data_IF_884702791412
#
_entry.id   IF_884702791412
#
_cell.length_a   1.000
_cell.length_b   1.000
_cell.length_c   1.000
_cell.angle_alpha   90.00
_cell.angle_beta   90.00
_cell.angle_gamma   90.00
#
_symmetry.space_group_name_H-M   'P 1'
#
loop_
_entity.id
_entity.type
_entity.pdbx_description
1 polymer ?
#
# COMPACT_ATOMS: atom_id res chain seq x y z
N UNK A 1 3.16 -10.78 -24.25
CA UNK A 1 3.06 -9.46 -23.69
C UNK A 1 1.92 -9.96 -22.83
N UNK A 2 2.02 -9.81 -21.49
CA UNK A 2 1.16 -9.69 -20.21
C UNK A 2 0.39 -8.87 -19.57
N UNK A 3 -1.30 -9.11 -19.28
CA UNK A 3 -1.70 -7.75 -18.83
C UNK A 3 -1.61 -8.35 -17.57
N UNK A 4 -1.11 -6.65 -17.25
CA UNK A 4 -1.34 -6.02 -15.80
C UNK A 4 -1.56 -5.56 -15.20
N UNK A 5 -2.01 -5.82 -13.62
CA UNK A 5 -2.75 -5.07 -13.30
C UNK A 5 -2.32 -3.62 -12.65
N UNK A 6 -2.72 -2.59 -12.48
CA UNK A 6 -2.22 -1.32 -12.10
C UNK A 6 -1.99 -1.20 -10.87
N UNK A 7 -2.81 -1.40 -10.19
CA UNK A 7 -3.26 -2.00 -9.37
C UNK A 7 -3.06 -3.39 -8.71
N UNK A 8 -2.16 -3.80 -7.68
CA UNK A 8 -2.26 -5.52 -7.22
C UNK A 8 -3.32 -5.71 -7.31
N UNK A 9 -4.21 -6.73 -7.97
CA UNK A 9 -5.56 -7.56 -7.72
C UNK A 9 -5.66 -8.06 -6.64
N UNK A 10 -4.44 -8.60 -5.53
CA UNK A 10 -4.67 -8.46 -4.29
C UNK A 10 -5.22 -7.15 -3.20
N UNK A 11 -5.20 -6.14 -3.93
CA UNK A 11 -5.54 -5.32 -3.09
C UNK A 11 -6.90 -4.65 -3.90
N UNK A 12 -7.16 -5.12 -4.56
CA UNK A 12 -8.98 -4.78 -5.51
C UNK A 12 -8.73 -3.97 -6.53
N UNK A 13 -7.35 -4.00 -7.61
CA UNK A 13 -7.85 -3.36 -9.15
C UNK A 13 -9.37 -3.80 -9.32
N UNK A 14 -9.36 -1.75 -9.61
CA UNK A 14 -10.44 -1.75 -10.65
C UNK A 14 -11.35 -2.33 -11.80
N UNK A 15 -12.08 -2.65 -12.44
CA UNK A 15 -12.15 -3.70 -13.17
C UNK A 15 -11.56 -2.96 -14.22
N UNK A 16 -11.09 -3.33 -15.58
CA UNK A 16 -10.36 -2.33 -16.92
C UNK A 16 -8.83 -1.64 -16.26
N UNK A 17 -9.05 -1.70 -15.09
CA UNK A 17 -7.13 -0.75 -15.06
C UNK A 17 -6.35 -1.52 -15.16
N UNK A 18 -5.65 -1.81 -16.21
CA UNK A 18 -4.70 -2.97 -16.76
C UNK A 18 -3.94 -2.21 -17.71
N UNK A 19 -2.65 -2.78 -18.12
CA UNK A 19 -1.98 -2.30 -19.07
C UNK A 19 -1.30 -3.72 -19.62
N UNK A 20 -1.12 -3.71 -21.00
CA UNK A 20 -0.32 -4.45 -21.64
C UNK A 20 1.52 -4.61 -21.54
N UNK A 21 2.01 -5.39 -20.81
CA UNK A 21 3.48 -4.82 -20.42
C UNK A 21 3.96 -6.57 -21.18
N UNK A 22 5.93 -6.36 -20.92
CA UNK A 22 6.32 -7.62 -21.52
C UNK A 22 6.49 -8.30 -20.54
N UNK A 23 6.61 -9.62 -20.49
CA UNK A 23 6.38 -10.64 -19.52
C UNK A 23 8.11 -10.52 -18.80
N UNK A 24 9.04 -9.79 -18.92
CA UNK A 24 10.08 -9.30 -18.30
C UNK A 24 9.63 -8.18 -17.00
N UNK A 25 9.02 -7.24 -17.74
CA UNK A 25 8.54 -5.98 -16.60
C UNK A 25 7.94 -6.95 -15.71
N UNK A 26 6.93 -7.55 -15.72
CA UNK A 26 5.61 -8.37 -15.13
C UNK A 26 6.30 -8.70 -14.14
N UNK A 27 7.79 -9.78 -14.13
CA UNK A 27 8.31 -10.58 -13.33
C UNK A 27 8.98 -9.75 -12.28
N UNK A 28 9.70 -8.70 -13.07
CA UNK A 28 10.43 -8.06 -12.26
C UNK A 28 9.27 -6.95 -11.23
N UNK A 29 7.94 -6.64 -11.41
CA UNK A 29 7.29 -5.70 -11.23
C UNK A 29 6.57 -6.37 -9.81
N UNK A 30 6.31 -7.65 -9.99
CA UNK A 30 5.66 -8.23 -9.21
C UNK A 30 5.97 -8.61 -7.60
N UNK A 31 6.86 -7.72 -7.30
CA UNK A 31 7.27 -7.72 -5.92
C UNK A 31 6.98 -6.39 -5.37
N UNK A 32 6.75 -5.36 -6.32
CA UNK A 32 6.04 -4.22 -5.61
C UNK A 32 4.39 -4.73 -5.49
N UNK A 33 3.85 -5.64 -6.49
CA UNK A 33 2.44 -5.76 -5.95
C UNK A 33 2.66 -6.62 -4.62
N UNK A 34 3.76 -7.14 -4.18
CA UNK A 34 3.56 -8.07 -3.25
C UNK A 34 3.34 -6.83 -1.71
N UNK A 35 4.54 -6.27 -2.00
CA UNK A 35 4.89 -5.14 -1.16
C UNK A 35 3.13 -4.17 -0.54
N UNK A 36 2.90 -3.94 -1.86
CA UNK A 36 1.22 -3.43 -1.50
C UNK A 36 0.75 -4.32 -0.89
N UNK A 37 0.22 -5.17 -1.04
CA UNK A 37 -0.69 -6.30 -0.78
C UNK A 37 -0.57 -6.47 1.04
N UNK A 38 1.01 -6.75 1.23
CA UNK A 38 1.34 -6.67 2.80
C UNK A 38 1.48 -5.28 3.36
N UNK A 39 1.47 -4.02 2.57
CA UNK A 39 1.42 -3.00 3.32
C UNK A 39 -0.22 -2.31 3.80
N UNK A 40 -1.04 -3.20 3.24
CA UNK A 40 -2.73 -3.33 3.40
C UNK A 40 -3.11 -4.32 3.61
N UNK A 41 -2.53 -5.16 4.29
CA UNK A 41 -2.97 -6.05 4.95
C UNK A 41 -4.17 -6.30 6.03
N UNK A 42 -4.03 -5.40 6.77
CA UNK A 42 -5.52 -5.07 7.71
C UNK A 42 -6.35 -4.34 7.27
N UNK A 43 -6.33 -3.86 6.71
CA UNK A 43 -7.34 -2.99 5.56
C UNK A 43 -8.11 -4.20 4.63
N UNK A 44 -7.54 -5.21 3.98
CA UNK A 44 -8.04 -5.90 3.34
C UNK A 44 -8.79 -7.31 3.75
N UNK A 45 -7.95 -7.10 5.07
CA UNK A 45 -8.37 -8.50 5.75
C UNK A 45 -10.02 -8.06 6.26
N UNK A 46 -9.44 -6.73 7.30
CA UNK A 46 -11.03 -5.80 7.59
C UNK A 46 -12.17 -5.38 6.63
N UNK A 47 -12.07 -5.66 5.60
CA UNK A 47 -13.17 -5.38 4.82
C UNK A 47 -13.32 -6.40 3.74
N UNK A 48 -12.53 -7.74 3.74
CA UNK A 48 -12.94 -8.93 3.28
C UNK A 48 -12.41 -8.88 2.05
N UNK A 49 -11.37 -8.14 1.47
CA UNK A 49 -10.89 -8.00 -0.01
C UNK A 49 -10.40 -8.91 -0.42
N UNK A 50 -11.17 -9.84 -1.49
CA UNK A 50 -11.02 -11.41 -2.44
C UNK A 50 -9.80 -10.43 -3.03
N UNK A 51 -8.50 -11.31 -2.59
CA UNK A 51 -7.23 -11.66 -3.88
C UNK A 51 -7.61 -12.49 -4.91
N UNK A 52 -6.66 -12.59 -5.81
CA UNK A 52 -6.74 -13.14 -6.69
C UNK A 52 -7.65 -14.38 -6.73
N UNK A 53 -8.06 -14.82 -7.81
CA UNK A 53 -9.36 -16.05 -8.38
C UNK A 53 -10.16 -15.72 -7.28
N UNK A 54 -10.60 -14.87 -6.54
CA UNK A 54 -11.58 -14.76 -5.64
C UNK A 54 -11.07 -15.57 -3.78
N UNK A 55 -9.83 -15.77 -4.08
CA UNK A 55 -9.36 -16.20 -2.00
C UNK A 55 -9.38 -15.15 -1.36
N UNK A 56 -9.71 -15.41 -0.23
CA UNK A 56 -9.98 -14.77 1.21
C UNK A 56 -8.45 -14.07 1.49
N UNK A 57 -8.77 -13.01 1.73
CA UNK A 57 -7.32 -12.21 2.27
C UNK A 57 -6.62 -13.08 3.79
N UNK A 58 -5.48 -13.28 3.60
CA UNK A 58 -4.97 -13.35 4.47
C UNK A 58 -3.78 -12.68 5.14
N UNK A 59 -3.56 -12.36 6.33
CA UNK A 59 -2.64 -11.54 7.03
C UNK A 59 -1.42 -12.85 7.51
N UNK A 60 -0.27 -12.96 6.49
CA UNK A 60 0.64 -13.43 6.93
C UNK A 60 2.20 -12.92 7.42
N UNK A 61 2.42 -11.64 6.79
CA UNK A 61 3.54 -10.59 6.67
C UNK A 61 3.82 -10.77 8.38
N UNK A 62 3.21 -10.51 8.83
CA UNK A 62 3.22 -10.30 10.56
C UNK A 62 4.00 -11.10 11.15
N UNK A 63 4.76 -10.67 12.03
CA UNK A 63 6.33 -11.87 12.73
C UNK A 63 5.10 -12.22 14.15
N UNK A 64 3.77 -11.78 14.84
CA UNK A 64 3.16 -12.00 15.78
C UNK A 64 2.24 -12.19 16.26
N UNK A 65 1.28 -12.49 14.29
CA UNK A 65 -0.03 -12.01 14.19
C UNK A 65 0.13 -13.09 13.32
N UNK A 66 -0.80 -13.68 12.66
CA UNK A 66 -2.10 -14.26 11.74
C UNK A 66 -3.27 -14.19 11.60
N UNK A 67 -3.74 -14.10 10.57
CA UNK A 67 -4.89 -13.82 10.48
C UNK A 67 -6.09 -14.31 8.93
N UNK A 68 -6.93 -15.04 8.62
CA UNK A 68 -6.87 -15.70 8.09
C UNK A 68 -9.23 -15.72 8.10
N UNK A 69 -9.57 -16.25 6.54
CA UNK A 69 -11.24 -16.49 6.85
C UNK A 69 -11.27 -18.12 6.91
N UNK A 70 -11.91 -18.57 8.26
CA UNK A 70 -12.33 -19.73 8.47
C UNK A 70 -13.69 -20.19 8.27
N UNK A 71 -14.18 -21.66 8.49
CA UNK A 71 -15.13 -22.39 7.80
C UNK A 71 -16.57 -21.42 8.83
N UNK A 72 -16.21 -20.45 10.05
CA UNK A 72 -16.81 -19.82 11.32
C UNK A 72 -16.77 -18.29 10.88
N UNK A 73 -15.82 -17.66 9.86
CA UNK A 73 -15.47 -16.28 9.99
C UNK A 73 -14.26 -15.61 9.82
N UNK A 74 -14.52 -14.90 10.69
CA UNK A 74 -12.47 -14.42 10.02
C UNK A 74 -11.64 -14.81 11.82
N UNK A 75 -10.58 -15.31 11.59
CA UNK A 75 -9.47 -15.80 12.82
C UNK A 75 -8.80 -15.01 12.83
N UNK A 76 -8.20 -14.88 14.05
CA UNK A 76 -6.79 -14.05 14.27
C UNK A 76 -5.98 -14.61 15.29
N UNK A 77 -4.84 -15.07 15.16
CA UNK A 77 -3.95 -15.53 15.91
C UNK A 77 -3.09 -14.51 16.28
N UNK A 78 -3.08 -13.95 17.64
CA UNK A 78 -2.22 -12.98 18.21
C UNK A 78 -1.03 -13.66 19.38
N UNK A 79 0.37 -13.50 18.83
CA UNK A 79 1.62 -13.63 20.37
C UNK A 79 1.18 -12.71 21.00
N UNK A 80 0.52 -12.88 22.13
CA UNK A 80 1.01 -11.41 23.45
C UNK A 80 1.55 -12.22 24.69
N UNK A 81 2.37 -13.30 24.34
CA UNK A 81 3.29 -13.63 25.34
C UNK A 81 4.60 -13.13 25.17
N UNK A 82 5.24 -13.46 26.25
CA UNK A 82 7.18 -13.69 25.86
C UNK A 82 7.41 -14.86 25.25
N UNK A 83 7.45 -15.71 24.93
CA UNK A 83 7.64 -16.59 23.92
C UNK A 83 7.52 -17.15 22.78
N UNK A 84 7.87 -17.85 22.04
CA UNK A 84 7.20 -17.98 20.51
C UNK A 84 6.20 -19.20 21.00
N UNK A 85 5.05 -19.15 20.11
CA UNK A 85 4.03 -19.81 19.93
C UNK A 85 3.72 -20.63 18.59
N UNK A 86 3.79 -21.85 18.71
CA UNK A 86 2.85 -22.93 17.85
C UNK A 86 1.57 -22.60 17.33
N UNK A 87 1.07 -21.89 16.38
CA UNK A 87 -0.36 -22.42 15.98
C UNK A 87 -0.06 -23.64 15.00
N UNK A 88 -1.51 -24.37 14.23
CA UNK A 88 -1.97 -24.82 13.62
C UNK A 88 -1.20 -24.05 12.20
N UNK A 89 -1.24 -23.34 12.20
CA UNK A 89 -1.00 -22.52 10.34
C UNK A 89 0.84 -22.05 10.81
N UNK A 90 1.27 -21.42 11.68
CA UNK A 90 2.42 -21.16 11.44
C UNK A 90 2.77 -20.79 13.27
N UNK A 91 4.06 -20.87 13.07
CA UNK A 91 5.19 -20.24 14.60
C UNK A 91 4.91 -18.58 14.32
N UNK A 92 4.07 -18.05 15.42
CA UNK A 92 3.90 -16.37 15.74
C UNK A 92 5.33 -16.18 17.16
N UNK A 93 5.94 -15.68 17.05
CA UNK A 93 6.98 -14.49 17.37
C UNK A 93 6.61 -13.95 18.57
N UNK A 94 7.30 -13.58 19.99
CA UNK A 94 6.70 -12.59 21.01
C UNK A 94 6.76 -11.24 19.65
N UNK A 95 5.99 -10.22 20.48
CA UNK A 95 6.14 -8.88 20.31
C UNK A 95 8.33 -8.45 20.29
N UNK A 96 8.40 -7.91 19.38
CA UNK A 96 9.59 -7.73 19.39
C UNK A 96 10.04 -5.99 18.90
N UNK A 97 8.77 -5.27 19.10
CA UNK A 97 8.91 -3.45 18.29
C UNK A 97 9.16 -3.67 16.87
N UNK A 98 9.66 -4.47 16.39
CA UNK A 98 9.44 -4.04 14.93
C UNK A 98 8.56 -3.77 14.42
N UNK A 99 8.88 -3.10 13.08
CA UNK A 99 7.76 -2.29 11.95
C UNK A 99 6.39 -3.04 12.32
N UNK A 100 6.87 -4.75 11.95
CA UNK A 100 6.07 -5.78 10.97
C UNK A 100 5.39 -6.10 12.67
N UNK A 101 5.83 -5.99 13.72
CA UNK A 101 5.18 -6.55 14.91
C UNK A 101 3.71 -5.74 15.22
N UNK A 102 2.98 -6.61 15.52
CA UNK A 102 1.38 -6.00 15.95
C UNK A 102 1.23 -6.22 17.48
N UNK A 103 1.18 -5.02 18.21
CA UNK A 103 0.74 -4.62 19.57
C UNK A 103 -0.67 -5.01 19.99
N UNK A 104 -1.01 -6.08 20.95
CA UNK A 104 -2.13 -6.45 20.97
C UNK A 104 -2.24 -6.35 22.73
N UNK A 105 -3.52 -5.91 23.35
CA UNK A 105 -3.91 -5.92 24.72
C UNK A 105 -5.00 -6.63 24.94
N UNK A 106 -5.12 -7.47 26.18
CA UNK A 106 -6.60 -7.97 26.29
C UNK A 106 -7.07 -7.44 27.86
N UNK A 107 -8.62 -6.46 27.69
CA UNK A 107 -8.62 -6.27 28.87
C UNK A 107 -10.03 -7.32 29.28
N UNK A 108 -10.21 -8.01 30.41
CA UNK A 108 -11.46 -8.78 30.51
C UNK A 108 -12.11 -7.98 30.89
N UNK A 109 -13.75 -8.14 30.49
CA UNK A 109 -14.92 -7.70 30.27
C UNK A 109 -15.50 -8.61 31.50
N UNK A 110 -16.81 -7.98 32.24
CA UNK A 110 -17.58 -8.86 33.06
C UNK A 110 -18.59 -9.69 32.42
N UNK A 111 -18.46 -10.93 32.68
CA UNK A 111 -19.28 -12.03 31.95
C UNK A 111 -18.43 -12.76 30.63
N UNK A 112 -17.30 -13.37 31.38
CA UNK A 112 -16.48 -13.85 30.35
C UNK A 112 -16.14 -13.59 28.83
N UNK A 113 -16.57 -12.09 28.52
CA UNK A 113 -15.96 -11.53 27.26
C UNK A 113 -14.84 -10.81 27.61
N UNK A 114 -13.81 -10.77 26.37
CA UNK A 114 -12.38 -10.13 26.43
C UNK A 114 -12.47 -9.31 25.22
N UNK A 115 -12.19 -7.98 25.89
CA UNK A 115 -11.58 -6.55 24.53
C UNK A 115 -10.35 -6.98 24.24
N UNK A 116 -10.25 -7.20 22.93
CA UNK A 116 -8.89 -7.51 22.70
C UNK A 116 -8.75 -5.89 21.42
N UNK A 117 -7.46 -5.40 22.27
CA UNK A 117 -7.41 -4.08 21.23
C UNK A 117 -5.75 -4.39 20.12
N UNK A 118 -5.87 -4.60 19.02
CA UNK A 118 -4.69 -4.90 18.46
C UNK A 118 -4.52 -3.48 17.63
N UNK A 119 -3.14 -3.30 17.23
CA UNK A 119 -2.50 -2.03 17.00
C UNK A 119 -1.43 -2.91 16.25
N UNK A 120 -1.39 -1.94 15.00
CA UNK A 120 -0.44 -2.36 14.07
C UNK A 120 -0.07 -1.12 12.77
N UNK A 121 1.43 -1.54 12.25
CA UNK A 121 1.83 -0.38 11.28
C UNK A 121 1.17 -0.88 9.72
N UNK A 122 -0.13 0.16 9.16
CA UNK A 122 0.21 0.43 8.26
C UNK A 122 1.02 0.86 7.12
N UNK A 123 1.38 0.28 5.66
CA UNK A 123 2.75 0.81 5.04
C UNK A 123 4.09 0.34 5.60
N UNK A 124 4.07 -0.70 6.37
CA UNK A 124 5.50 -1.19 7.19
C UNK A 124 6.64 -1.74 6.25
N UNK A 125 6.41 -2.06 4.83
CA UNK A 125 7.09 -2.18 4.05
C UNK A 125 7.80 -1.52 3.21
N UNK A 126 9.19 -1.69 2.87
CA UNK A 126 9.96 -0.79 2.56
C UNK A 126 10.02 -0.73 1.10
N UNK A 127 9.40 -1.26 0.40
CA UNK A 127 9.25 -0.69 -0.78
C UNK A 127 7.60 -0.34 -1.45
N UNK A 128 7.29 0.22 -0.37
CA UNK A 128 5.66 0.47 -0.64
C UNK A 128 5.65 1.68 -1.18
N UNK A 129 6.92 2.46 -0.72
CA UNK A 129 6.55 4.12 -1.52
C UNK A 129 7.02 3.90 -3.64
N UNK A 130 7.96 3.18 -3.39
CA UNK A 130 8.12 2.41 -4.74
C UNK A 130 6.86 1.54 -5.54
N UNK A 131 6.18 1.03 -4.90
CA UNK A 131 4.96 0.29 -5.37
C UNK A 131 3.70 1.37 -5.37
N UNK A 132 3.42 2.71 -5.15
CA UNK A 132 2.95 4.06 -5.19
C UNK A 132 3.23 4.15 -6.36
N UNK A 133 4.76 4.63 -6.44
CA UNK A 133 5.66 5.36 -7.45
C UNK A 133 5.14 4.82 -8.87
N UNK A 134 4.85 3.08 -8.70
CA UNK A 134 4.59 2.03 -9.88
C UNK A 134 3.01 2.26 -10.50
N UNK A 135 2.07 2.41 -9.44
CA UNK A 135 0.92 2.67 -9.64
C UNK A 135 0.45 3.95 -10.38
N UNK A 136 1.57 4.94 -9.73
CA UNK A 136 1.53 6.62 -10.08
C UNK A 136 2.11 6.77 -11.60
N UNK A 137 3.01 6.29 -12.05
CA UNK A 137 3.66 6.12 -13.31
C UNK A 137 2.48 5.11 -14.37
N UNK A 138 2.42 4.09 -13.74
CA UNK A 138 1.69 3.21 -14.88
C UNK A 138 0.13 4.07 -15.07
N UNK A 139 -0.39 4.46 -14.19
CA UNK A 139 -2.07 5.14 -14.45
C UNK A 139 -1.77 6.65 -15.52
N UNK A 140 -0.54 7.07 -15.40
CA UNK A 140 -0.24 8.14 -16.19
C UNK A 140 -0.55 7.59 -17.79
N UNK A 141 -0.12 6.16 -17.70
CA UNK A 141 0.32 5.46 -19.08
C UNK A 141 -0.89 4.83 -20.05
N UNK A 142 -2.31 4.64 -18.64
CA UNK A 142 -3.30 4.46 -18.82
C UNK A 142 -4.03 5.30 -18.99
N UNK A 143 -4.34 6.89 -18.66
CA UNK A 143 -4.93 7.55 -19.34
C UNK A 143 -4.07 8.64 -20.50
N UNK A 144 -2.78 8.76 -20.48
CA UNK A 144 -2.49 10.04 -21.54
C UNK A 144 -1.56 8.77 -22.82
N UNK A 145 -1.47 7.56 -22.55
CA UNK A 145 -0.80 6.60 -23.18
C UNK A 145 0.52 6.64 -22.73
N UNK A 146 1.08 5.36 -23.50
CA UNK A 146 2.64 4.98 -22.71
C UNK A 146 3.66 5.83 -23.50
N UNK A 147 3.34 6.63 -24.20
CA UNK A 147 4.47 7.73 -25.24
C UNK A 147 4.68 8.44 -23.98
N UNK A 148 3.68 9.14 -23.48
CA UNK A 148 3.75 10.21 -22.47
C UNK A 148 4.86 9.49 -21.08
N UNK A 149 4.98 8.23 -20.19
CA UNK A 149 6.10 7.79 -19.96
C UNK A 149 6.94 7.43 -20.59
N UNK A 150 7.19 7.41 -21.32
CA UNK A 150 8.87 6.61 -21.95
C UNK A 150 9.98 8.07 -22.42
N UNK A 151 9.24 9.14 -22.23
CA UNK A 151 10.44 10.61 -22.50
C UNK A 151 10.99 10.34 -21.04
N UNK A 152 12.22 11.25 -21.69
CA UNK A 152 13.26 10.97 -20.93
C UNK A 152 13.47 11.89 -19.27
N UNK A 153 12.44 12.85 -19.37
CA UNK A 153 12.27 13.19 -18.25
C UNK A 153 11.66 12.55 -16.63
N UNK A 154 11.31 11.33 -17.53
CA UNK A 154 10.70 9.95 -16.67
C UNK A 154 11.76 9.09 -16.20
N UNK A 155 12.71 8.94 -16.71
CA UNK A 155 14.06 7.90 -16.86
C UNK A 155 14.08 7.47 -15.01
N UNK A 156 14.40 8.90 -14.16
CA UNK A 156 14.65 8.68 -12.68
C UNK A 156 13.77 8.18 -11.75
N UNK A 157 12.24 8.29 -12.21
CA UNK A 157 11.30 7.40 -12.10
C UNK A 157 11.30 5.87 -12.20
N UNK A 158 11.50 6.12 -13.79
CA UNK A 158 11.63 4.68 -14.13
C UNK A 158 12.61 3.51 -13.48
N UNK A 159 13.76 4.38 -13.17
CA UNK A 159 14.88 3.32 -12.19
C UNK A 159 14.38 3.39 -10.74
N UNK A 160 14.06 4.25 -10.56
CA UNK A 160 13.53 4.17 -8.97
C UNK A 160 12.73 3.20 -8.94
N UNK A 161 11.36 3.29 -9.78
CA UNK A 161 10.22 2.03 -9.97
C UNK A 161 11.53 0.56 -10.04
N UNK A 162 11.77 0.16 -10.77
CA UNK A 162 12.61 -0.89 -11.52
C UNK A 162 13.36 -1.10 -10.45
N UNK A 163 14.80 -0.16 -10.22
CA UNK A 163 15.91 -0.12 -9.03
C UNK A 163 15.80 0.07 -8.02
N UNK A 164 15.29 0.94 -7.58
CA UNK A 164 14.97 1.69 -6.16
C UNK A 164 16.53 2.69 -6.01
N UNK A 165 16.71 3.34 -7.13
CA UNK A 165 17.93 3.82 -7.42
C UNK A 165 17.06 5.40 -7.25
N UNK A 166 17.76 6.37 -6.18
CA UNK A 166 17.49 7.71 -5.78
C UNK A 166 16.40 7.88 -4.57
N UNK A 167 16.33 9.37 -4.15
CA UNK A 167 15.31 9.38 -2.99
C UNK A 167 14.54 10.39 -4.16
N UNK A 168 13.09 9.23 -3.51
CA UNK A 168 11.79 10.27 -3.99
C UNK A 168 10.58 9.69 -2.87
N UNK A 169 9.88 10.84 -2.58
CA UNK A 169 9.13 11.25 -1.35
C UNK A 169 7.29 11.23 -2.12
N UNK A 170 6.36 10.15 -1.35
CA UNK A 170 5.14 10.30 -1.55
C UNK A 170 4.61 11.05 -0.12
N UNK A 171 3.20 11.55 0.05
CA UNK A 171 2.15 12.13 0.99
C UNK A 171 1.39 10.94 0.81
N UNK A 172 1.25 10.54 1.88
CA UNK A 172 0.19 9.69 2.33
C UNK A 172 -0.88 10.52 3.71
N UNK A 173 -2.19 10.57 3.13
CA UNK A 173 -3.34 11.16 3.97
C UNK A 173 -4.37 10.52 4.52
N UNK A 174 -4.52 10.61 5.66
CA UNK A 174 -5.21 9.58 6.62
C UNK A 174 -7.27 9.96 5.91
N UNK A 175 -7.63 9.22 5.19
CA UNK A 175 -9.11 9.58 5.33
C UNK A 175 -10.07 10.28 6.21
N UNK A 176 -10.88 10.96 5.77
CA UNK A 176 -11.62 11.52 7.12
C UNK A 176 -12.59 10.80 7.46
N UNK A 177 -13.12 9.72 6.24
CA UNK A 177 -14.06 8.80 6.56
C UNK A 177 -13.50 7.09 6.10
N UNK A 178 -13.49 6.49 6.89
CA UNK A 178 -12.76 5.10 6.62
C UNK A 178 -13.90 4.01 5.37
N UNK A 179 -13.37 4.07 4.10
CA UNK A 179 -14.14 3.46 3.05
C UNK A 179 -13.10 2.21 2.15
N UNK A 180 -12.62 1.60 1.78
CA UNK A 180 -12.02 0.28 1.21
C UNK A 180 -12.50 1.14 -0.13
N UNK A 181 -11.70 1.49 -0.91
CA UNK A 181 -11.97 2.01 -2.39
C UNK A 181 -10.47 2.32 -3.12
N UNK A 182 -10.54 1.81 -4.17
CA UNK A 182 -8.94 2.22 -4.88
C UNK A 182 -9.42 3.17 -5.85
N UNK A 183 -9.13 4.13 -6.30
CA UNK A 183 -9.15 5.10 -7.42
C UNK A 183 -8.10 5.87 -7.64
N UNK A 184 -7.58 5.63 -9.14
CA UNK A 184 -6.69 6.84 -9.56
C UNK A 184 -7.46 7.80 -10.27
N UNK A 185 -6.94 9.04 -10.00
CA UNK A 185 -7.82 10.62 -11.16
C UNK A 185 -6.58 10.31 -12.23
N UNK A 186 -7.56 10.68 -13.07
CA UNK A 186 -6.78 11.65 -14.11
C UNK A 186 -5.54 12.48 -13.57
N UNK A 187 -3.66 12.40 -14.18
CA UNK A 187 -2.86 13.02 -13.66
C UNK A 187 -2.98 14.73 -14.16
N UNK A 188 -2.45 15.62 -12.57
CA UNK A 188 -2.57 16.82 -12.72
C UNK A 188 -0.87 17.40 -14.05
N UNK A 189 -1.85 17.62 -14.52
CA UNK A 189 -0.35 18.07 -15.26
C UNK A 189 -0.21 19.45 -15.32
N UNK A 190 1.53 20.09 -15.21
CA UNK A 190 1.58 21.44 -15.18
C UNK A 190 2.17 22.07 -16.55
N UNK A 191 2.44 23.48 -16.23
CA UNK A 191 2.77 23.81 -17.56
C UNK A 191 4.07 23.78 -18.39
N UNK A 192 4.75 22.61 -17.60
CA UNK A 192 6.49 22.13 -18.29
C UNK A 192 5.72 20.60 -18.99
N UNK A 193 4.23 20.31 -18.75
CA UNK A 193 3.94 19.24 -18.93
C UNK A 193 4.60 17.77 -17.97
N UNK A 194 5.31 18.03 -16.67
CA UNK A 194 5.23 16.91 -15.51
C UNK A 194 3.95 16.42 -15.13
N UNK A 195 3.98 15.73 -14.24
CA UNK A 195 2.89 14.83 -13.86
C UNK A 195 2.97 14.55 -12.49
N UNK A 196 1.45 15.18 -11.30
CA UNK A 196 0.98 14.47 -10.41
C UNK A 196 -0.23 14.14 -10.27
N UNK A 197 0.53 12.55 -8.96
CA UNK A 197 -0.99 11.93 -9.35
C UNK A 197 -1.56 11.95 -7.90
N UNK A 198 -2.94 12.00 -8.13
CA UNK A 198 -3.82 11.65 -6.71
C UNK A 198 -4.35 10.26 -6.86
N UNK A 199 -4.42 9.56 -5.62
CA UNK A 199 -5.15 7.84 -5.58
C UNK A 199 -5.47 8.18 -4.64
N UNK A 200 -6.16 7.28 -4.70
CA UNK A 200 -6.67 6.67 -2.92
C UNK A 200 -7.05 5.38 -3.21
N UNK A 201 -5.93 4.41 -2.43
CA UNK A 201 -5.72 3.04 -2.27
C UNK A 201 -6.01 2.04 -1.12
N UNK A 202 -6.70 1.31 -0.89
CA UNK A 202 -7.54 0.87 0.53
C UNK A 202 -8.28 2.20 1.06
N UNK A 203 -8.61 2.94 0.65
CA UNK A 203 -9.32 4.43 1.62
C UNK A 203 -8.08 5.39 1.47
N UNK A 204 -6.74 5.04 1.52
CA UNK A 204 -5.53 6.47 1.63
C UNK A 204 -5.28 6.86 0.92
N UNK A 205 -5.09 8.15 0.90
CA UNK A 205 -4.98 8.74 0.01
C UNK A 205 -3.99 9.21 -0.21
N UNK A 206 -2.91 8.64 -1.84
CA UNK A 206 -1.87 9.28 -1.99
C UNK A 206 -1.35 10.29 -3.14
N UNK A 207 -0.08 11.51 -2.64
CA UNK A 207 -0.15 12.24 -4.32
C UNK A 207 1.55 11.56 -4.35
N UNK A 208 1.77 11.38 -5.44
CA UNK A 208 2.54 11.13 -6.12
C UNK A 208 3.15 12.34 -6.87
N UNK A 209 4.48 13.01 -6.64
CA UNK A 209 4.83 13.58 -8.10
C UNK A 209 5.82 13.41 -8.78
N UNK A 210 5.79 12.45 -10.19
CA UNK A 210 6.75 12.11 -11.03
C UNK A 210 7.23 13.14 -11.84
N UNK A 211 7.66 14.51 -11.68
CA UNK A 211 8.70 15.63 -12.04
C UNK A 211 10.31 15.07 -11.47
N UNK A 212 11.01 14.73 -12.59
CA UNK A 212 12.14 14.41 -12.38
C UNK A 212 12.63 14.91 -10.71
N UNK A 213 12.90 15.84 -10.50
CA UNK A 213 13.68 16.19 -8.84
C UNK A 213 12.45 16.58 -7.76
N UNK A 214 10.97 16.16 -8.28
CA UNK A 214 9.53 15.90 -7.12
C UNK A 214 9.05 17.68 -7.56
N UNK A 215 9.53 18.52 -8.12
CA UNK A 215 9.25 20.28 -7.48
C UNK A 215 8.20 20.37 -6.60
N UNK A 216 7.31 19.97 -7.25
CA UNK A 216 5.70 20.00 -6.58
C UNK A 216 5.97 19.94 -5.15
N UNK A 217 6.87 18.99 -4.31
CA UNK A 217 7.11 18.76 -3.10
C UNK A 217 6.77 19.60 -1.98
N UNK A 218 7.28 20.54 -2.51
CA UNK A 218 7.45 21.93 -1.61
C UNK A 218 6.20 22.37 -1.29
N UNK A 219 5.90 22.61 -2.99
CA UNK A 219 4.38 23.22 -2.43
C UNK A 219 2.84 22.02 -2.17
N UNK A 220 3.18 20.76 -2.51
CA UNK A 220 2.12 19.94 -2.07
C UNK A 220 2.58 19.74 -0.40
N UNK A 221 3.63 19.69 0.80
CA UNK A 221 3.94 19.84 1.76
C UNK A 221 3.01 21.11 2.44
N UNK A 222 3.41 22.17 1.84
CA UNK A 222 2.82 23.81 2.24
C UNK A 222 1.21 23.12 2.48
N UNK A 223 0.39 23.02 1.17
CA UNK A 223 -0.85 22.72 1.18
C UNK A 223 -1.08 22.03 2.50
N UNK A 224 -0.54 20.73 2.48
CA UNK A 224 -0.95 19.60 3.56
C UNK A 224 -0.98 20.17 4.89
N UNK A 225 -0.09 20.93 5.47
CA UNK A 225 0.11 21.72 6.17
C UNK A 225 -0.55 22.76 6.51
N UNK A 226 -0.85 23.83 5.55
CA UNK A 226 -1.67 24.62 5.88
C UNK A 226 -3.72 24.01 6.07
N UNK A 227 -3.60 22.88 5.18
CA UNK A 227 -5.03 22.47 5.65
C UNK A 227 -5.14 21.65 6.59
N UNK A 228 -4.37 20.98 6.97
CA UNK A 228 -4.45 19.88 7.81
C UNK A 228 -3.42 20.12 9.28
N UNK A 229 -2.59 21.29 9.10
CA UNK A 229 -1.61 21.19 10.34
C UNK A 229 -0.57 20.13 10.59
N UNK A 230 -0.10 19.80 12.06
CA UNK A 230 0.88 18.54 11.82
C UNK A 230 0.67 17.21 11.99
N UNK A 231 -0.85 16.87 11.79
CA UNK A 231 -1.22 15.78 11.86
C UNK A 231 -1.95 15.39 10.58
N UNK A 232 -2.79 14.03 10.22
CA UNK A 232 -3.54 13.86 9.23
C UNK A 232 -3.02 13.36 8.28
N UNK A 233 -1.80 13.77 8.02
CA UNK A 233 -0.95 13.18 6.87
C UNK A 233 0.65 13.08 7.48
N UNK A 234 0.80 12.05 6.53
CA UNK A 234 2.51 11.87 6.69
C UNK A 234 3.29 12.39 5.04
N UNK A 235 4.82 12.06 5.10
CA UNK A 235 5.30 11.55 3.92
C UNK A 235 6.04 10.37 3.81
N UNK A 236 6.43 9.36 3.43
CA UNK A 236 7.22 7.94 3.21
C UNK A 236 8.51 9.10 2.57
N UNK A 237 9.62 9.46 3.25
CA UNK A 237 10.66 9.11 2.86
C UNK A 237 11.20 7.96 2.23
N UNK A 238 12.17 8.00 0.97
CA UNK A 238 12.77 6.34 0.35
C UNK A 238 14.28 7.43 0.19
#
# INVERSE_FOLDING_TARGET
>A
MSLDHIISRAVGCPPGFVLKICKACHSKLSNLDLALAESFDFLRFRFNIKGKDGKDPVITGRTNLYARYGKNGPEIHVNIGKEKVETFYKVLNPYQGKAIDVKANITELPGKMAYIKIEGNIGHHPKLSRALHKIALESVAYFLGVEAVLHEKYDQVRDFVLKGNGNRVIFLLAPSRWEYKNIVEAPYIDEEGNYCVFMKIAGIIAIVDLSSNQMHVPTIKNYLFNTYGKRGWLWLPV
#
